data_IF_367888513487
#
_entry.id   IF_367888513487
#
_cell.length_a   1.000
_cell.length_b   1.000
_cell.length_c   1.000
_cell.angle_alpha   90.00
_cell.angle_beta   90.00
_cell.angle_gamma   90.00
#
_symmetry.space_group_name_H-M   'P 1'
#
loop_
_entity.id
_entity.type
_entity.pdbx_description
1 polymer ?
#
# COMPACT_ATOMS: atom_id res chain seq x y z
N UNK A 1 8.67 3.55 13.32
CA UNK A 1 8.99 3.80 11.93
C UNK A 1 8.57 4.69 11.79
N UNK A 2 10.13 5.52 10.93
CA UNK A 2 9.88 7.17 10.72
C UNK A 2 9.28 7.60 9.17
N UNK A 3 8.10 6.45 9.00
CA UNK A 3 7.46 7.05 7.13
C UNK A 3 6.08 7.88 7.80
N UNK A 4 6.03 9.42 7.31
CA UNK A 4 5.32 9.70 7.78
C UNK A 4 3.79 9.38 6.82
N UNK A 5 2.25 9.30 7.87
CA UNK A 5 1.35 8.63 7.88
C UNK A 5 1.11 7.10 8.09
N UNK A 6 2.57 7.21 8.77
CA UNK A 6 2.04 5.40 9.63
C UNK A 6 2.50 5.53 11.11
N UNK A 7 1.65 4.97 11.92
CA UNK A 7 1.17 5.41 13.41
C UNK A 7 2.04 3.91 13.71
N UNK A 8 1.76 4.18 15.31
CA UNK A 8 2.86 2.90 15.99
C UNK A 8 1.52 1.69 15.87
N UNK A 9 1.20 1.50 15.77
CA UNK A 9 -0.37 0.49 15.93
C UNK A 9 0.06 -0.52 14.26
N UNK A 10 0.11 0.61 13.51
CA UNK A 10 0.29 -0.01 11.69
C UNK A 10 1.72 -0.36 11.34
N UNK A 11 2.74 0.29 12.44
CA UNK A 11 4.14 -0.28 12.68
C UNK A 11 4.14 -1.08 13.03
N UNK A 12 3.67 -1.86 14.18
CA UNK A 12 4.03 -2.54 14.49
C UNK A 12 2.69 -3.70 13.94
N UNK A 13 2.05 -3.46 13.65
CA UNK A 13 0.89 -5.21 12.93
C UNK A 13 2.01 -5.27 11.42
N UNK A 14 2.35 -4.16 10.38
CA UNK A 14 3.54 -4.22 9.77
C UNK A 14 4.89 -5.10 9.82
N UNK A 15 5.52 -5.05 10.90
CA UNK A 15 6.14 -5.33 11.52
C UNK A 15 6.09 -7.09 11.85
N UNK A 16 5.23 -7.13 12.66
CA UNK A 16 4.51 -8.39 12.77
C UNK A 16 4.65 -9.29 11.25
N UNK A 17 3.59 -8.42 10.66
CA UNK A 17 3.48 -9.50 9.17
C UNK A 17 4.61 -9.49 8.21
N UNK A 18 5.25 -8.84 8.29
CA UNK A 18 6.81 -9.05 7.13
C UNK A 18 7.54 -9.82 7.45
N UNK A 19 7.34 -9.67 9.03
CA UNK A 19 8.11 -11.14 10.02
C UNK A 19 7.30 -12.40 9.96
N UNK A 20 6.83 -12.59 9.72
CA UNK A 20 5.64 -13.92 9.50
C UNK A 20 6.16 -14.88 8.54
N UNK A 21 6.43 -14.51 7.48
CA UNK A 21 7.37 -14.82 5.98
C UNK A 21 8.23 -14.16 5.76
N UNK A 22 9.23 -15.09 5.07
CA UNK A 22 10.31 -14.44 4.26
C UNK A 22 9.66 -14.21 3.29
N UNK A 23 9.63 -13.09 2.74
CA UNK A 23 9.37 -12.12 1.52
C UNK A 23 10.86 -11.52 0.67
N UNK A 24 10.95 -12.02 -0.58
CA UNK A 24 12.01 -12.02 -1.65
C UNK A 24 11.72 -10.24 -1.88
N UNK A 25 10.57 -10.03 -2.41
CA UNK A 25 10.48 -8.86 -3.03
C UNK A 25 9.08 -8.13 -2.29
N UNK A 26 8.95 -6.95 -2.52
CA UNK A 26 7.76 -5.99 -1.96
C UNK A 26 6.41 -6.11 -2.53
N UNK A 27 6.21 -6.68 -3.74
CA UNK A 27 4.86 -7.29 -4.07
C UNK A 27 4.33 -8.48 -3.66
N UNK A 28 5.27 -9.38 -3.19
CA UNK A 28 4.83 -10.29 -2.40
C UNK A 28 4.01 -10.08 -0.82
N UNK A 29 4.85 -9.30 -0.15
CA UNK A 29 4.43 -8.73 0.73
C UNK A 29 2.78 -7.74 0.46
N UNK A 30 2.87 -7.26 -0.36
CA UNK A 30 1.76 -6.32 -0.82
C UNK A 30 0.52 -7.44 -1.09
N UNK A 31 0.97 -8.02 -2.12
CA UNK A 31 0.08 -9.64 -2.15
C UNK A 31 -0.59 -10.46 -1.01
N UNK A 32 -0.11 -10.69 -0.16
CA UNK A 32 0.32 -11.39 1.45
C UNK A 32 -0.95 -10.16 2.01
N UNK A 33 -0.49 -9.12 1.94
CA UNK A 33 -1.89 -8.52 2.62
C UNK A 33 -2.88 -8.23 1.92
N UNK A 34 -2.85 -8.63 0.59
CA UNK A 34 -4.42 -8.50 -0.14
C UNK A 34 -4.51 -7.18 -0.90
N UNK A 35 -3.51 -6.23 -1.12
CA UNK A 35 -3.30 -5.21 -1.44
C UNK A 35 -3.47 -4.94 -2.75
N UNK A 36 -3.53 -6.07 -3.81
CA UNK A 36 -3.39 -6.23 -5.16
C UNK A 36 -4.57 -6.52 -6.00
N UNK A 37 -4.95 -5.36 -6.63
CA UNK A 37 -5.92 -5.45 -7.59
C UNK A 37 -6.38 -7.11 -8.15
N UNK A 38 -7.22 -7.84 -7.82
CA UNK A 38 -7.66 -9.11 -8.58
C UNK A 38 -9.16 -8.61 -9.20
N UNK A 39 -8.46 -9.85 -10.97
CA UNK A 39 -9.63 -9.04 -11.86
C UNK A 39 -10.59 -10.45 -11.36
N UNK A 40 -12.22 -10.17 -11.28
CA UNK A 40 -12.77 -11.54 -11.04
C UNK A 40 -13.70 -11.76 -12.67
N UNK A 41 -13.51 -13.03 -13.20
CA UNK A 41 -13.63 -13.38 -14.31
C UNK A 41 -13.99 -14.60 -14.58
N UNK A 42 -15.38 -14.85 -14.31
CA UNK A 42 -15.72 -16.24 -15.01
C UNK A 42 -16.60 -16.36 -16.28
N UNK A 43 -16.14 -17.16 -16.88
CA UNK A 43 -15.85 -16.83 -18.85
C UNK A 43 -17.34 -16.41 -19.21
N UNK A 44 -18.20 -16.02 -18.82
CA UNK A 44 -19.77 -15.49 -18.78
C UNK A 44 -19.78 -13.97 -17.85
N UNK A 45 -18.89 -13.92 -17.06
CA UNK A 45 -18.81 -12.58 -16.00
C UNK A 45 -17.82 -11.49 -16.14
N UNK A 46 -17.90 -10.73 -16.79
CA UNK A 46 -16.55 -9.83 -15.98
C UNK A 46 -17.14 -8.86 -15.08
N UNK A 47 -16.47 -9.65 -13.90
CA UNK A 47 -16.53 -8.60 -12.49
C UNK A 47 -15.95 -8.03 -12.40
N UNK A 48 -16.48 -6.36 -11.28
CA UNK A 48 -15.47 -5.68 -11.05
C UNK A 48 -14.17 -6.12 -10.68
N UNK A 49 -13.32 -5.40 -10.78
CA UNK A 49 -11.69 -5.48 -10.38
C UNK A 49 -11.66 -4.88 -8.76
N UNK A 50 -11.20 -5.71 -8.09
CA UNK A 50 -11.39 -5.60 -6.20
C UNK A 50 -10.22 -5.81 -5.44
N UNK A 51 -10.01 -5.31 -4.72
CA UNK A 51 -9.05 -5.84 -4.09
C UNK A 51 -9.14 -6.85 -3.69
N UNK A 52 -7.83 -7.95 -3.52
CA UNK A 52 -7.95 -9.27 -2.73
C UNK A 52 -8.47 -9.09 -1.60
N UNK A 53 -9.43 -10.35 -0.93
CA UNK A 53 -9.23 -10.21 0.70
C UNK A 53 -8.86 -11.37 1.14
N UNK A 54 -7.42 -11.51 0.22
CA UNK A 54 -6.08 -12.44 1.24
C UNK A 54 -5.42 -11.42 2.26
N UNK A 55 -5.68 -12.07 3.27
CA UNK A 55 -4.92 -11.69 4.63
C UNK A 55 -5.86 -10.91 5.53
N UNK A 56 -5.33 -10.01 6.63
CA UNK A 56 -6.25 -10.07 7.58
C UNK A 56 -6.82 -8.75 7.21
N UNK A 57 -8.21 -8.68 7.62
CA UNK A 57 -9.21 -7.50 6.55
C UNK A 57 -8.62 -6.58 7.77
N UNK A 58 -8.79 -6.46 9.16
CA UNK A 58 -8.12 -5.49 9.85
C UNK A 58 -7.15 -4.25 9.62
N UNK A 59 -6.25 -5.34 9.00
CA UNK A 59 -5.03 -4.85 8.53
C UNK A 59 -5.04 -3.49 7.36
N UNK A 60 -5.89 -4.23 6.60
CA UNK A 60 -6.27 -3.74 5.07
C UNK A 60 -7.03 -2.23 5.74
N UNK A 61 -8.20 -2.21 6.78
CA UNK A 61 -8.62 -0.88 7.08
C UNK A 61 -7.44 -0.23 7.36
N UNK A 62 -6.80 -0.51 8.43
CA UNK A 62 -5.49 0.00 9.00
C UNK A 62 -4.94 1.07 8.11
N UNK A 63 -4.47 0.03 7.21
CA UNK A 63 -4.07 0.63 5.95
C UNK A 63 -4.52 1.82 5.46
N UNK A 64 -5.58 1.16 5.19
CA UNK A 64 -6.28 2.20 4.38
C UNK A 64 -6.85 3.78 5.06
N UNK A 65 -6.57 3.74 6.63
CA UNK A 65 -6.79 5.15 7.55
C UNK A 65 -5.12 5.95 7.35
N UNK A 66 -4.30 4.62 7.12
CA UNK A 66 -2.73 5.48 6.91
C UNK A 66 -2.87 6.06 5.88
N UNK A 67 -2.93 5.32 4.49
CA UNK A 67 -3.37 6.06 3.17
C UNK A 67 -3.81 7.22 3.39
N UNK A 68 -4.68 7.40 3.88
CA UNK A 68 -5.65 9.06 3.98
C UNK A 68 -5.00 10.27 4.53
N UNK A 69 -4.13 9.52 5.01
CA UNK A 69 -3.24 10.59 6.32
C UNK A 69 -1.84 10.65 5.60
N UNK A 70 -1.45 9.51 4.59
CA UNK A 70 -0.09 10.06 3.96
C UNK A 70 -0.62 10.73 2.74
N UNK A 71 -1.23 10.49 1.56
CA UNK A 71 -1.64 11.18 0.82
C UNK A 71 -1.69 12.78 1.10
N UNK A 72 -1.60 12.92 2.17
CA UNK A 72 -1.65 14.50 2.70
C UNK A 72 0.19 14.46 3.02
N UNK A 73 0.47 13.96 3.87
CA UNK A 73 1.92 14.36 4.64
C UNK A 73 3.50 13.30 3.67
N UNK A 74 3.12 12.75 2.94
CA UNK A 74 3.95 11.32 2.34
C UNK A 74 4.17 11.99 0.83
N UNK A 75 4.93 13.12 0.16
CA UNK A 75 5.10 13.43 -0.61
C UNK A 75 5.51 12.27 -1.97
N UNK A 76 5.72 11.13 -1.68
CA UNK A 76 5.90 9.94 -2.86
C UNK A 76 4.26 9.64 -3.07
N UNK A 77 3.26 9.07 -1.84
CA UNK A 77 2.22 9.13 -2.27
C UNK A 77 1.22 10.00 -2.40
N UNK A 78 1.70 11.17 -1.80
CA UNK A 78 0.74 12.21 -2.51
C UNK A 78 1.08 12.14 -4.23
N UNK A 79 2.10 12.50 -4.77
CA UNK A 79 2.79 12.55 -6.14
C UNK A 79 1.71 11.49 -7.19
N UNK A 80 2.13 10.13 -6.18
CA UNK A 80 1.29 9.37 -7.19
C UNK A 80 -0.30 9.33 -7.42
N UNK A 81 -0.64 9.52 -5.90
CA UNK A 81 -2.19 10.03 -5.92
C UNK A 81 -2.75 10.88 -6.64
N UNK A 82 -1.79 11.84 -6.96
CA UNK A 82 -2.54 12.94 -8.02
C UNK A 82 -2.49 12.61 -9.01
N UNK A 83 -1.06 12.12 -9.77
CA UNK A 83 -0.97 11.73 -11.06
C UNK A 83 -1.90 10.35 -11.39
N UNK A 84 -2.60 9.67 -10.58
CA UNK A 84 -3.04 8.57 -10.86
C UNK A 84 -4.61 9.13 -11.23
N UNK A 85 -5.52 10.21 -10.13
CA UNK A 85 -6.29 10.74 -10.15
C UNK A 85 -6.55 11.82 -11.51
N UNK A 86 -5.46 12.23 -11.85
CA UNK A 86 -5.19 13.02 -13.23
C UNK A 86 -5.19 12.09 -14.43
N UNK A 87 -4.87 10.96 -14.14
CA UNK A 87 -5.09 9.76 -15.17
C UNK A 87 -7.02 9.71 -15.03
N UNK A 88 -7.23 9.81 -14.49
CA UNK A 88 -9.02 9.63 -14.77
C UNK A 88 -9.19 8.30 -13.65
N UNK A 89 -8.50 7.70 -13.09
CA UNK A 89 -8.66 6.96 -11.81
C UNK A 89 -9.59 6.95 -11.03
N UNK A 90 -10.83 6.98 -10.32
CA UNK A 90 -11.60 6.83 -9.38
C UNK A 90 -10.60 6.93 -7.90
N UNK A 91 -11.26 7.93 -7.11
CA UNK A 91 -10.28 7.86 -5.65
C UNK A 91 -10.03 7.09 -5.11
N UNK A 92 -11.07 5.73 -4.93
CA UNK A 92 -10.51 4.68 -4.10
C UNK A 92 -10.05 3.54 -5.08
N UNK A 93 -9.39 4.00 -6.06
CA UNK A 93 -8.22 3.30 -6.83
C UNK A 93 -6.84 3.59 -6.48
N UNK A 94 -7.03 5.47 -6.70
CA UNK A 94 -6.23 5.58 -6.32
C UNK A 94 -5.65 5.58 -5.11
N UNK A 95 -6.61 5.57 -3.91
CA UNK A 95 -6.31 5.58 -2.50
C UNK A 95 -6.36 3.63 -2.67
N UNK A 96 -6.40 2.80 -2.83
CA UNK A 96 -5.73 1.41 -3.43
C UNK A 96 -4.37 1.20 -3.84
N UNK A 97 -4.41 2.00 -4.59
CA UNK A 97 -2.63 2.40 -5.07
C UNK A 97 -1.66 2.71 -4.07
N UNK A 98 -2.13 3.96 -3.04
CA UNK A 98 -1.72 4.14 -2.53
C UNK A 98 -1.41 3.32 -1.41
N UNK A 99 -2.36 2.56 -0.53
CA UNK A 99 -2.13 1.30 0.46
C UNK A 99 -1.10 0.78 -0.05
N UNK A 100 -1.06 0.32 -1.65
CA UNK A 100 0.20 -1.01 -2.12
C UNK A 100 1.55 0.01 -2.12
N UNK A 101 1.59 1.33 -2.46
CA UNK A 101 2.84 1.73 -2.48
C UNK A 101 3.41 1.94 -0.63
N UNK A 102 2.53 2.51 0.08
CA UNK A 102 2.97 2.65 1.74
C UNK A 102 3.56 0.79 1.81
N UNK A 103 2.92 -0.23 2.05
CA UNK A 103 3.20 -1.72 2.08
C UNK A 103 4.46 -1.73 1.31
N UNK A 104 4.86 -1.15 0.29
CA UNK A 104 6.09 -1.88 0.01
C UNK A 104 7.26 -0.03 0.30
N UNK A 105 6.72 0.51 0.89
CA UNK A 105 7.88 1.57 1.66
C UNK A 105 8.65 0.95 2.74
N UNK A 106 7.13 0.35 4.05
CA UNK A 106 7.22 -0.35 5.06
C UNK A 106 8.53 -1.65 4.77
N UNK A 107 7.71 -2.35 3.72
CA UNK A 107 8.80 -3.41 3.49
C UNK A 107 10.49 -3.10 3.31
N UNK A 108 10.46 -2.21 2.41
CA UNK A 108 11.71 -1.65 1.66
C UNK A 108 12.57 -0.67 3.18
N UNK A 109 11.86 -0.46 4.08
CA UNK A 109 12.54 0.13 4.86
C UNK A 109 12.65 -0.61 6.32
N UNK A 110 12.06 -1.40 5.96
CA UNK A 110 12.51 -3.08 7.22
C UNK A 110 13.40 -3.84 6.72
N UNK A 111 13.36 -4.41 5.94
CA UNK A 111 14.36 -5.24 5.07
C UNK A 111 15.76 -4.67 4.44
N UNK A 112 15.85 -2.95 4.60
CA UNK A 112 17.60 -2.24 4.38
C UNK A 112 17.51 -1.66 5.83
N UNK A 113 17.02 -1.95 7.05
CA UNK A 113 16.82 -0.91 8.45
C UNK A 113 17.41 0.23 8.13
N UNK A 114 17.14 1.21 6.98
CA UNK A 114 17.08 2.44 6.63
C UNK A 114 16.00 3.24 6.88
N UNK A 115 16.46 4.40 7.50
CA UNK A 115 14.87 5.30 7.44
C UNK A 115 14.40 5.46 6.23
N UNK A 116 13.16 5.81 6.10
CA UNK A 116 12.24 6.37 5.03
C UNK A 116 13.04 7.64 4.60
N UNK A 117 13.28 7.73 3.32
CA UNK A 117 13.59 8.74 2.32
C UNK A 117 13.27 9.08 1.33
N UNK A 118 12.23 10.17 1.31
CA UNK A 118 11.46 10.31 -0.11
C UNK A 118 11.94 10.68 -1.18
N UNK A 119 11.77 9.91 -2.02
CA UNK A 119 12.14 10.07 -3.61
C UNK A 119 11.71 10.99 -3.83
N UNK A 120 12.86 12.55 -4.18
CA UNK A 120 12.63 13.77 -5.03
C UNK A 120 12.25 13.33 -6.20
N UNK A 121 10.91 13.80 -6.49
CA UNK A 121 10.77 14.17 -7.81
C UNK A 121 10.83 15.15 -8.87
N UNK A 122 12.36 15.20 -9.04
CA UNK A 122 12.48 15.77 -10.03
C UNK A 122 10.92 16.15 -10.84
N UNK A 123 11.20 17.90 -10.41
CA UNK A 123 9.96 18.68 -11.39
C UNK A 123 10.47 18.55 -12.90
#
# INVERSE_FOLDING_TARGET
>A
MSIPGIGHVVSREMIAVLRSRQFSQASQAAAFIGLVPRLWESGKMKGRTTLCKNGPGRLRAKLYMAAVVAKQHNPDIKSQYTRLVKAGKTKMQALGAAMRKLAQICFGVLKHQCEYQPQLVNK
#
